data_IF_920584807725
#
_entry.id   IF_920584807725
#
_cell.length_a   1.000
_cell.length_b   1.000
_cell.length_c   1.000
_cell.angle_alpha   90.00
_cell.angle_beta   90.00
_cell.angle_gamma   90.00
#
_symmetry.space_group_name_H-M   'P 1'
#
loop_
_entity.id
_entity.type
_entity.pdbx_description
1 polymer ?
#
# COMPACT_ATOMS: atom_id res chain seq x y z
N UNK A 1 -3.88 -7.65 8.16
CA UNK A 1 -3.54 -6.59 8.50
C UNK A 1 -2.81 -5.48 9.23
N UNK A 2 -1.67 -6.48 9.64
CA UNK A 2 -0.64 -6.34 10.59
C UNK A 2 0.75 -5.67 8.93
N UNK A 3 0.36 -6.22 7.75
CA UNK A 3 1.12 -5.24 6.53
C UNK A 3 0.74 -3.90 6.42
N UNK A 4 -0.50 -3.68 6.25
CA UNK A 4 -1.28 -2.33 6.20
C UNK A 4 -0.78 -1.69 7.70
N UNK A 5 -0.88 -2.13 8.46
CA UNK A 5 -0.56 -1.11 9.53
C UNK A 5 0.69 -0.29 9.47
N UNK A 6 1.48 -1.48 9.08
CA UNK A 6 3.22 -1.30 8.85
C UNK A 6 3.40 -0.45 7.71
N UNK A 7 2.70 -0.44 6.59
CA UNK A 7 2.94 0.85 5.22
C UNK A 7 1.98 2.21 6.05
N UNK A 8 1.26 1.59 6.29
CA UNK A 8 0.51 3.29 6.76
C UNK A 8 1.66 3.96 7.69
N UNK A 9 2.20 3.19 8.58
CA UNK A 9 3.44 3.60 9.51
C UNK A 9 4.47 4.33 9.17
N UNK A 10 4.81 3.68 8.07
CA UNK A 10 5.46 4.66 7.20
C UNK A 10 5.42 5.02 6.19
N UNK A 11 4.73 5.26 5.63
CA UNK A 11 4.22 6.28 4.62
C UNK A 11 3.98 7.31 5.33
N UNK A 12 2.75 7.63 6.34
CA UNK A 12 3.06 8.98 6.92
C UNK A 12 3.96 9.83 7.49
N UNK A 13 5.19 9.06 7.56
CA UNK A 13 6.47 9.90 7.55
C UNK A 13 6.87 10.34 6.24
N UNK A 14 6.32 9.98 5.43
CA UNK A 14 7.14 10.62 3.92
C UNK A 14 6.66 12.05 3.81
N UNK A 15 5.41 12.70 3.82
CA UNK A 15 5.46 13.80 3.68
C UNK A 15 5.61 14.86 4.48
N UNK A 16 6.01 14.01 6.06
CA UNK A 16 6.92 14.76 6.97
C UNK A 16 7.98 15.22 7.38
N UNK A 17 9.06 14.75 6.22
CA UNK A 17 10.33 14.42 5.93
C UNK A 17 10.77 16.10 6.59
N UNK A 18 10.26 17.21 6.33
CA UNK A 18 11.15 18.45 6.91
C UNK A 18 11.01 18.56 8.17
N UNK A 19 9.67 18.13 8.41
CA UNK A 19 9.19 18.61 10.32
C UNK A 19 10.02 17.48 11.24
N UNK A 20 10.43 16.40 10.70
CA UNK A 20 11.06 15.40 11.14
C UNK A 20 12.73 16.09 11.96
N UNK A 21 12.85 16.53 10.41
CA UNK A 21 14.47 16.91 10.24
C UNK A 21 14.46 18.04 11.36
N UNK A 22 13.58 18.76 11.77
CA UNK A 22 13.28 20.13 12.34
C UNK A 22 13.54 19.97 13.87
N UNK A 23 12.72 18.55 14.15
CA UNK A 23 12.52 18.75 15.52
C UNK A 23 13.10 17.45 15.80
N UNK A 24 14.66 17.17 15.45
CA UNK A 24 15.44 15.73 15.56
C UNK A 24 15.13 14.44 16.00
N UNK A 25 13.91 14.25 15.19
CA UNK A 25 13.20 13.04 14.61
C UNK A 25 13.87 12.27 13.51
N UNK A 26 14.72 11.31 14.00
CA UNK A 26 14.92 10.20 12.77
C UNK A 26 13.97 9.19 12.19
N UNK A 27 13.28 9.70 11.01
CA UNK A 27 12.33 8.57 10.62
C UNK A 27 13.09 7.89 9.34
N UNK A 28 12.70 6.74 9.18
CA UNK A 28 12.84 5.95 8.06
C UNK A 28 12.49 6.67 6.19
N UNK A 29 11.86 7.94 6.16
CA UNK A 29 11.69 8.74 4.92
C UNK A 29 13.15 9.71 5.27
N UNK A 30 13.66 10.07 6.46
CA UNK A 30 14.65 11.16 6.77
C UNK A 30 15.73 10.35 6.22
N UNK A 31 15.64 8.63 6.36
CA UNK A 31 17.42 8.21 6.33
C UNK A 31 17.30 8.20 5.19
N UNK A 32 16.26 6.93 4.61
CA UNK A 32 16.30 6.42 2.97
C UNK A 32 15.65 7.40 1.51
N UNK A 33 15.51 8.57 2.13
CA UNK A 33 14.74 9.82 1.03
C UNK A 33 13.22 9.46 1.06
N UNK A 34 12.75 10.43 0.61
CA UNK A 34 10.88 10.37 0.56
C UNK A 34 10.39 9.09 -0.73
N UNK A 35 11.61 9.48 -1.45
CA UNK A 35 11.51 8.81 -3.08
C UNK A 35 11.65 7.53 -2.99
N UNK A 36 12.19 7.17 -2.37
CA UNK A 36 13.17 5.79 -1.83
C UNK A 36 11.72 5.09 -0.96
N UNK A 37 11.31 5.25 -0.08
CA UNK A 37 10.52 5.13 0.76
C UNK A 37 9.21 5.39 0.13
N UNK A 38 8.66 5.91 -0.43
CA UNK A 38 7.62 5.66 -1.24
C UNK A 38 7.22 4.14 -2.30
N UNK A 39 8.41 4.53 -2.95
CA UNK A 39 8.44 3.04 -3.68
C UNK A 39 8.19 1.54 -2.89
N UNK A 40 8.98 1.93 -1.68
CA UNK A 40 9.33 1.06 -0.58
C UNK A 40 7.89 0.14 -0.07
N UNK A 41 7.01 1.51 0.33
CA UNK A 41 5.71 1.15 0.81
C UNK A 41 4.71 0.71 -0.71
N UNK A 42 4.92 1.32 -2.00
CA UNK A 42 3.98 0.74 -2.86
C UNK A 42 4.49 -1.06 -3.44
N UNK A 43 5.97 -0.87 -3.11
CA UNK A 43 5.98 -2.80 -3.17
C UNK A 43 5.79 -3.49 -2.13
N UNK A 44 5.58 -2.90 -1.09
CA UNK A 44 4.69 -3.47 0.07
C UNK A 44 3.83 -4.00 0.63
N UNK A 45 2.85 -2.79 -0.21
CA UNK A 45 1.25 -3.29 -1.23
C UNK A 45 1.25 -4.30 -2.05
N UNK A 46 2.07 -4.17 -3.31
CA UNK A 46 2.02 -4.98 -4.29
C UNK A 46 1.99 -6.73 -4.00
N UNK A 47 3.66 -6.83 -2.79
CA UNK A 47 3.30 -8.23 -2.18
C UNK A 47 2.35 -8.03 -1.52
N UNK A 48 1.77 -7.74 -1.02
CA UNK A 48 0.45 -7.93 -0.08
C UNK A 48 -0.31 -8.36 -0.97
N UNK A 49 -1.02 -7.74 -2.41
CA UNK A 49 -2.00 -8.35 -2.94
C UNK A 49 -1.44 -9.60 -3.76
N UNK A 50 -0.03 -9.47 -4.04
CA UNK A 50 0.16 -10.90 -4.40
C UNK A 50 0.47 -12.04 -3.78
N UNK A 51 0.15 -11.91 -2.85
CA UNK A 51 -0.05 -12.81 -1.69
C UNK A 51 -1.42 -13.25 -1.16
N UNK A 52 -2.29 -12.19 -1.44
CA UNK A 52 -4.13 -12.25 -1.48
C UNK A 52 -4.09 -13.07 -2.61
N UNK A 53 -3.82 -13.30 -4.05
CA UNK A 53 -4.00 -14.03 -4.99
C UNK A 53 -3.41 -15.65 -5.08
N UNK A 54 -2.40 -15.47 -3.96
CA UNK A 54 -1.34 -16.89 -3.74
C UNK A 54 -2.14 -17.77 -3.26
N UNK A 55 -2.94 -16.89 -1.71
CA UNK A 55 -4.08 -17.66 -0.58
C UNK A 55 -4.85 -17.94 -1.48
N UNK A 56 -5.60 -17.01 -2.45
CA UNK A 56 -7.10 -17.28 -2.75
C UNK A 56 -7.09 -18.01 -3.87
N UNK A 57 -5.83 -18.57 -4.38
CA UNK A 57 -5.41 -19.59 -5.51
C UNK A 57 -5.63 -20.82 -4.57
N UNK A 58 -5.36 -21.19 -3.40
CA UNK A 58 -5.23 -22.55 -2.94
C UNK A 58 -6.48 -23.10 -2.46
N UNK A 59 -7.74 -21.86 -2.41
CA UNK A 59 -9.05 -22.43 -2.37
C UNK A 59 -9.66 -23.45 -3.15
N UNK A 60 -10.60 -24.59 -2.49
CA UNK A 60 -11.02 -25.34 -3.28
C UNK A 60 -12.28 -24.92 -3.99
N UNK A 61 -12.70 -23.99 -3.98
CA UNK A 61 -13.50 -23.04 -4.51
C UNK A 61 -13.60 -22.20 -6.14
N UNK A 62 -13.99 -22.91 -7.00
CA UNK A 62 -13.25 -21.82 -7.78
C UNK A 62 -14.08 -20.22 -8.52
N UNK A 63 -15.36 -20.11 -7.57
CA UNK A 63 -15.44 -18.91 -7.41
C UNK A 63 -14.59 -17.87 -6.21
N UNK A 64 -14.50 -18.57 -5.24
CA UNK A 64 -13.26 -17.68 -4.44
C UNK A 64 -12.18 -17.35 -5.32
N UNK A 65 -11.72 -18.72 -5.80
CA UNK A 65 -10.21 -18.23 -6.62
C UNK A 65 -10.24 -17.32 -7.84
N UNK A 66 -11.69 -17.37 -8.59
CA UNK A 66 -11.45 -16.28 -9.48
C UNK A 66 -11.91 -14.32 -8.56
N UNK A 67 -12.50 -14.46 -7.87
CA UNK A 67 -12.61 -13.37 -7.12
C UNK A 67 -11.79 -12.59 -6.45
N UNK A 68 -10.78 -13.85 -5.93
CA UNK A 68 -9.15 -13.29 -5.02
C UNK A 68 -8.32 -12.57 -6.36
N UNK A 69 -8.06 -13.45 -7.61
CA UNK A 69 -7.17 -12.81 -8.63
C UNK A 69 -7.44 -11.76 -9.03
N UNK A 70 -9.13 -11.93 -9.85
CA UNK A 70 -9.36 -10.94 -10.09
C UNK A 70 -9.56 -9.11 -9.47
N UNK A 71 -10.30 -9.55 -8.44
CA UNK A 71 -10.23 -8.19 -7.18
C UNK A 71 -8.51 -7.56 -6.38
N UNK A 72 -7.70 -8.47 -6.35
CA UNK A 72 -6.53 -8.15 -6.20
C UNK A 72 -5.30 -7.37 -7.06
N UNK A 73 -5.95 -8.41 -7.93
CA UNK A 73 -5.68 -7.54 -9.65
C UNK A 73 -5.49 -6.21 -10.18
N UNK A 74 -6.92 -6.25 -9.95
CA UNK A 74 -7.22 -5.00 -10.13
C UNK A 74 -6.71 -3.33 -9.02
N UNK A 75 -6.96 -4.47 -8.13
CA UNK A 75 -6.20 -3.34 -6.77
C UNK A 75 -4.90 -2.98 -7.22
N UNK A 76 -3.91 -4.09 -7.36
CA UNK A 76 -2.20 -3.72 -7.55
C UNK A 76 -2.41 -2.99 -8.94
N UNK A 77 -3.26 -3.06 -9.81
CA UNK A 77 -2.90 -2.36 -10.93
C UNK A 77 -3.43 -0.98 -11.19
N UNK A 78 -4.31 -0.62 -10.07
CA UNK A 78 -4.87 0.84 -10.06
C UNK A 78 -3.97 1.32 -8.75
N UNK A 79 -3.30 0.48 -7.43
CA UNK A 79 -2.02 1.04 -7.06
C UNK A 79 -1.24 1.32 -7.67
N UNK A 80 -0.39 0.50 -8.44
CA UNK A 80 0.65 0.70 -9.85
C UNK A 80 0.69 1.69 -10.43
N UNK A 81 -0.69 1.58 -11.12
CA UNK A 81 -1.01 3.00 -12.07
C UNK A 81 -0.75 4.21 -11.46
N UNK A 82 -1.83 4.63 -10.15
CA UNK A 82 -1.74 5.89 -9.30
C UNK A 82 -0.26 6.14 -8.84
N UNK A 83 0.38 5.24 -8.40
CA UNK A 83 2.00 5.61 -8.09
C UNK A 83 2.59 6.00 -8.70
N UNK A 84 2.60 5.60 -10.12
CA UNK A 84 3.39 6.29 -11.18
C UNK A 84 2.98 7.31 -11.69
N UNK A 85 1.87 7.94 -11.07
CA UNK A 85 0.94 9.46 -11.51
C UNK A 85 1.51 10.73 -10.46
N UNK A 86 1.68 9.95 -9.34
CA UNK A 86 2.65 10.78 -8.26
C UNK A 86 3.50 12.06 -8.07
N UNK A 87 3.64 13.06 -8.48
CA UNK A 87 4.39 13.77 -8.13
C UNK A 87 5.03 13.77 -7.18
N UNK A 88 6.76 13.37 -6.98
CA UNK A 88 7.15 13.23 -5.68
C UNK A 88 7.81 14.37 -4.98
N UNK A 89 8.07 15.47 -5.32
CA UNK A 89 8.57 16.52 -5.02
C UNK A 89 7.36 17.43 -4.82
N UNK A 90 6.22 17.08 -4.77
CA UNK A 90 4.73 17.95 -4.08
C UNK A 90 4.33 16.76 -2.88
N UNK A 91 4.70 17.82 -1.87
CA UNK A 91 4.00 16.99 -0.66
C UNK A 91 2.51 16.78 -0.53
N UNK A 92 2.05 17.80 -0.72
CA UNK A 92 0.10 18.03 -1.02
C UNK A 92 -0.14 16.31 -2.09
N UNK A 93 0.52 16.20 -3.31
CA UNK A 93 0.35 14.93 -4.01
C UNK A 93 0.67 13.71 -3.33
N UNK A 94 1.96 13.66 -2.51
CA UNK A 94 2.21 12.65 -1.84
C UNK A 94 0.74 12.10 -0.58
N UNK A 95 0.44 13.02 0.18
CA UNK A 95 -0.69 12.99 1.40
C UNK A 95 -1.75 12.69 0.57
N UNK A 96 -2.06 13.34 -0.43
CA UNK A 96 -3.38 12.79 -1.23
C UNK A 96 -3.32 11.67 -1.96
N UNK A 97 -1.87 10.71 -2.06
CA UNK A 97 -1.69 9.66 -2.37
C UNK A 97 -2.04 8.65 -0.76
N UNK A 98 -1.82 9.18 0.08
CA UNK A 98 -1.63 8.45 1.21
C UNK A 98 -2.79 8.56 1.31
N UNK A 99 -3.75 9.20 1.66
CA UNK A 99 -5.28 9.14 1.62
C UNK A 99 -6.05 8.30 0.50
N UNK A 100 -5.58 8.15 -0.93
CA UNK A 100 -5.51 7.12 -1.45
C UNK A 100 -5.55 5.35 -0.61
N UNK A 101 -4.35 5.21 -0.52
CA UNK A 101 -3.83 4.27 0.06
C UNK A 101 -5.06 3.55 0.99
N UNK A 102 -5.37 4.35 1.75
CA UNK A 102 -6.14 4.21 3.05
C UNK A 102 -7.94 3.97 2.65
N UNK A 103 -7.88 4.29 0.99
CA UNK A 103 -9.44 3.52 0.22
C UNK A 103 -8.93 2.45 0.09
N UNK A 104 -7.77 2.22 -0.43
CA UNK A 104 -7.58 0.58 -0.98
C UNK A 104 -7.39 -0.38 0.18
N UNK A 105 -7.13 0.42 1.67
CA UNK A 105 -7.22 -0.44 2.78
C UNK A 105 -8.70 -0.84 3.04
N UNK A 106 -9.86 -0.42 3.03
CA UNK A 106 -10.88 0.15 3.35
C UNK A 106 -11.35 -1.65 2.26
N UNK A 107 -11.56 -1.37 1.12
CA UNK A 107 -11.55 -2.27 0.16
C UNK A 107 -11.24 -3.71 0.31
N UNK A 108 -9.76 -3.72 0.92
CA UNK A 108 -8.95 -4.87 1.79
C UNK A 108 -9.93 -5.49 2.38
N UNK A 109 -10.16 -4.40 3.80
CA UNK A 109 -10.93 -4.90 4.71
C UNK A 109 -12.56 -5.94 4.42
N UNK A 110 -12.92 -5.28 3.23
CA UNK A 110 -13.94 -6.19 2.97
C UNK A 110 -13.28 -7.57 2.22
N UNK A 111 -12.39 -7.90 1.94
CA UNK A 111 -12.07 -8.95 0.85
C UNK A 111 -11.21 -9.75 1.41
N UNK A 112 -10.65 -9.38 2.52
CA UNK A 112 -10.01 -10.48 3.31
C UNK A 112 -10.62 -11.83 4.11
N UNK A 113 -11.39 -11.35 4.91
CA UNK A 113 -12.68 -12.43 5.29
C UNK A 113 -12.70 -13.76 3.54
N UNK A 114 -12.46 -13.26 2.44
CA UNK A 114 -12.80 -14.52 1.31
C UNK A 114 -11.05 -15.54 0.88
N UNK A 115 -10.73 -14.94 2.16
CA UNK A 115 -9.11 -15.87 2.43
C UNK A 115 -9.50 -16.89 2.93
N UNK A 116 -10.19 -17.25 3.76
CA UNK A 116 -10.50 -17.99 5.03
C UNK A 116 -11.72 -19.30 4.15
N UNK A 117 -12.06 -18.83 2.75
CA UNK A 117 -13.01 -19.49 2.27
C UNK A 117 -12.11 -20.34 0.72
#
# INVERSE_FOLDING_TARGET
MSIFAIVAALFKDIPDVEGDKSHGVNSFALQFGQKQMFWICVWLFEMAYGMAIVIGLSSPRLWIRSLMVISHGILGFILWRNANLVDLENNEAIECFYHFLWKLYYVEYLLVPMMRF
#
